data_IF_663885248737
#
_entry.id   IF_663885248737
#
_cell.length_a   1.000
_cell.length_b   1.000
_cell.length_c   1.000
_cell.angle_alpha   90.00
_cell.angle_beta   90.00
_cell.angle_gamma   90.00
#
_symmetry.space_group_name_H-M   'P 1'
#
loop_
_entity.id
_entity.type
_entity.pdbx_description
1 polymer ?
#
# COMPACT_ATOMS: atom_id res chain seq x y z
N UNK A 1 -20.10 5.75 2.18
CA UNK A 1 -19.42 5.04 3.23
C UNK A 1 -17.83 5.44 3.14
N UNK A 2 -17.44 5.54 4.43
CA UNK A 2 -16.26 5.54 4.30
C UNK A 2 -15.66 3.97 4.28
N UNK A 3 -14.00 4.21 3.70
CA UNK A 3 -13.87 2.80 3.25
C UNK A 3 -12.62 2.03 4.76
N UNK A 4 -13.84 2.21 5.32
CA UNK A 4 -13.45 1.50 6.94
C UNK A 4 -11.99 2.09 7.29
N UNK A 5 -11.40 0.98 8.35
CA UNK A 5 -9.88 0.91 8.59
C UNK A 5 -9.09 1.01 7.94
N UNK A 6 -9.32 0.58 6.75
CA UNK A 6 -8.14 -0.04 5.93
C UNK A 6 -7.07 1.32 4.93
N UNK A 7 -5.72 1.11 5.67
CA UNK A 7 -5.40 1.87 5.10
C UNK A 7 -4.97 2.22 3.45
N UNK A 8 -5.20 3.64 3.25
CA UNK A 8 -4.79 3.85 1.77
C UNK A 8 -3.26 4.87 1.74
N UNK A 9 -2.78 4.32 0.29
CA UNK A 9 -1.91 5.17 -0.08
C UNK A 9 -2.09 6.30 -1.17
N UNK A 10 -1.86 7.54 -0.75
CA UNK A 10 -2.07 8.65 -1.91
C UNK A 10 -0.51 9.11 -3.05
N UNK A 11 -0.45 9.08 -4.16
CA UNK A 11 0.67 9.50 -4.59
C UNK A 11 0.94 11.04 -4.28
N UNK A 12 2.04 11.46 -3.99
CA UNK A 12 2.88 12.76 -3.51
C UNK A 12 3.88 12.46 -3.70
N UNK A 13 4.32 14.03 -4.25
CA UNK A 13 5.92 14.31 -4.64
C UNK A 13 6.55 14.08 -3.66
N UNK A 14 7.54 13.43 -3.66
CA UNK A 14 8.49 13.85 -2.12
C UNK A 14 7.62 13.02 -0.85
N UNK A 15 6.68 12.17 -1.46
CA UNK A 15 6.17 11.54 -0.25
C UNK A 15 6.49 10.49 0.51
N UNK A 16 7.49 9.82 1.28
CA UNK A 16 7.86 8.42 2.19
C UNK A 16 6.88 7.81 2.77
N UNK A 17 6.74 6.61 2.84
CA UNK A 17 5.92 5.67 3.47
C UNK A 17 6.67 4.32 4.40
N UNK A 18 6.69 4.42 5.49
CA UNK A 18 7.33 3.40 6.28
C UNK A 18 6.61 1.72 6.26
N UNK A 19 6.63 1.00 5.50
CA UNK A 19 6.50 -0.06 5.20
C UNK A 19 7.66 -1.37 5.21
N UNK A 20 6.55 -2.77 4.59
CA UNK A 20 7.46 -4.16 4.03
C UNK A 20 7.48 -3.97 2.68
N UNK A 21 8.88 -4.87 2.62
CA UNK A 21 8.95 -5.32 0.79
C UNK A 21 8.41 -6.62 0.70
N UNK A 22 8.48 -7.32 -0.49
CA UNK A 22 8.51 -8.93 -0.65
C UNK A 22 9.26 -9.02 -2.06
N UNK A 23 9.46 -9.72 -2.26
CA UNK A 23 10.42 -9.73 -3.82
C UNK A 23 9.18 -11.18 -4.25
N UNK A 24 8.18 -10.42 -5.22
CA UNK A 24 7.07 -11.53 -5.61
C UNK A 24 7.97 -12.49 -6.51
N UNK A 25 8.01 -14.19 -6.53
CA UNK A 25 8.98 -15.00 -7.59
C UNK A 25 7.94 -15.94 -8.07
N UNK A 26 6.22 -15.16 -8.30
CA UNK A 26 5.56 -15.72 -8.95
C UNK A 26 4.58 -14.71 -9.53
N UNK A 27 4.69 -14.65 -10.69
CA UNK A 27 3.94 -13.47 -11.41
C UNK A 27 1.71 -13.39 -11.18
N UNK A 28 1.49 -14.74 -10.83
CA UNK A 28 0.10 -15.10 -10.62
C UNK A 28 -0.40 -14.16 -8.79
N UNK A 29 0.79 -14.47 -8.13
CA UNK A 29 0.62 -13.67 -7.06
C UNK A 29 0.30 -12.19 -7.31
N UNK A 30 1.37 -11.40 -8.11
CA UNK A 30 0.37 -10.11 -8.16
C UNK A 30 -1.07 -10.08 -8.83
N UNK A 31 -1.44 -11.37 -9.93
CA UNK A 31 -3.03 -10.79 -10.56
C UNK A 31 -3.58 -11.26 -9.72
N UNK A 32 -3.60 -12.03 -8.40
CA UNK A 32 -4.38 -12.25 -7.26
C UNK A 32 -4.39 -11.38 -5.89
N UNK A 33 -3.37 -10.41 -6.09
CA UNK A 33 -3.30 -9.33 -5.47
C UNK A 33 -4.06 -8.31 -6.48
N UNK A 34 -4.41 -8.07 -7.41
CA UNK A 34 -4.97 -6.86 -8.20
C UNK A 34 -6.14 -7.48 -8.06
N UNK A 35 -6.63 -9.11 -8.25
CA UNK A 35 -8.10 -9.31 -7.60
C UNK A 35 -8.80 -8.80 -6.70
N UNK A 36 -8.20 -9.27 -5.22
CA UNK A 36 -8.11 -8.80 -4.01
C UNK A 36 -8.32 -7.01 -3.66
N UNK A 37 -7.51 -6.30 -4.37
CA UNK A 37 -7.58 -5.00 -3.64
C UNK A 37 -8.80 -4.28 -4.80
N UNK A 38 -9.27 -4.81 -5.42
CA UNK A 38 -10.32 -4.68 -6.58
C UNK A 38 -10.05 -3.45 -7.09
N UNK A 39 -10.58 -2.63 -7.75
CA UNK A 39 -11.06 -1.05 -8.32
C UNK A 39 -10.82 -0.48 -7.68
N UNK A 40 -10.76 -0.36 -6.57
CA UNK A 40 -10.65 0.80 -5.41
C UNK A 40 -8.75 1.31 -5.62
N UNK A 41 -8.21 0.51 -5.65
CA UNK A 41 -6.50 0.69 -5.81
C UNK A 41 -5.61 0.45 -6.96
N UNK A 42 -5.32 1.06 -7.82
CA UNK A 42 -3.97 0.37 -8.92
C UNK A 42 -2.49 0.19 -8.80
N UNK A 43 -2.31 -0.33 -9.26
CA UNK A 43 -0.29 -0.23 -9.31
C UNK A 43 0.25 0.98 -9.59
N UNK A 44 1.00 1.03 -8.94
CA UNK A 44 1.63 2.72 -9.10
C UNK A 44 3.51 1.93 -9.20
N UNK A 45 4.45 2.76 -9.37
CA UNK A 45 6.20 2.72 -9.78
C UNK A 45 6.35 3.54 -8.33
N UNK A 46 7.24 2.99 -7.51
CA UNK A 46 8.02 3.30 -6.42
C UNK A 46 9.66 2.77 -6.26
N UNK A 47 10.26 4.17 -6.30
CA UNK A 47 11.53 3.70 -5.17
C UNK A 47 11.10 3.26 -3.71
N UNK A 48 12.11 1.38 -3.48
CA UNK A 48 12.29 1.12 -2.13
C UNK A 48 13.88 1.51 -1.33
N UNK A 49 13.37 2.09 -0.60
CA UNK A 49 14.81 2.11 -0.03
C UNK A 49 14.80 1.20 1.34
N UNK A 50 15.61 0.36 0.96
CA UNK A 50 16.14 -0.48 2.13
C UNK A 50 16.57 -0.03 3.96
N UNK A 51 16.35 -1.00 4.84
CA UNK A 51 17.01 -0.42 5.74
C UNK A 51 18.63 -0.11 6.00
N UNK A 52 19.27 -0.68 4.67
CA UNK A 52 20.73 -0.59 4.96
C UNK A 52 21.12 0.36 3.47
N UNK A 53 19.76 1.10 3.23
CA UNK A 53 20.08 2.39 2.54
C UNK A 53 20.39 1.87 0.73
N UNK A 54 19.87 0.78 0.41
CA UNK A 54 20.11 0.00 -0.38
C UNK A 54 18.69 0.69 -1.44
N UNK A 55 18.79 1.16 -2.30
CA UNK A 55 17.65 1.51 -3.55
C UNK A 55 17.07 0.04 -4.56
N UNK A 56 16.17 -0.29 -4.14
CA UNK A 56 15.33 -0.71 -5.23
C UNK A 56 14.13 -0.20 -6.10
N UNK A 57 14.70 -0.18 -7.48
CA UNK A 57 13.86 0.60 -8.63
C UNK A 57 12.96 -0.34 -8.68
N UNK A 58 11.75 0.31 -9.71
CA UNK A 58 10.57 -0.47 -10.37
C UNK A 58 10.04 -1.23 -9.01
N UNK A 59 9.49 -0.60 -8.24
CA UNK A 59 8.80 -1.54 -6.76
C UNK A 59 7.44 -1.33 -7.63
N UNK A 60 6.56 -1.85 -6.92
CA UNK A 60 5.62 -1.60 -7.43
C UNK A 60 4.09 -1.63 -5.82
N UNK A 61 3.47 -0.72 -6.00
CA UNK A 61 2.24 -0.47 -4.86
C UNK A 61 1.30 -0.38 -5.08
N UNK A 62 0.24 -0.46 -4.84
CA UNK A 62 -1.16 0.12 -4.60
C UNK A 62 -1.18 1.10 -4.07
N UNK A 63 -2.59 2.27 -4.57
CA UNK A 63 -2.27 3.14 -3.91
C UNK A 63 -3.72 3.62 -4.64
N UNK A 64 -3.99 4.65 -3.58
CA UNK A 64 -5.63 4.73 -3.97
C UNK A 64 -6.41 5.05 -5.34
N UNK A 65 -7.30 4.94 -6.13
CA UNK A 65 -7.59 5.47 -7.29
C UNK A 65 -9.35 5.46 -7.55
N UNK A 66 -9.98 5.82 -6.06
CA UNK A 66 -11.47 6.04 -5.85
C UNK A 66 -11.64 7.60 -5.23
N UNK A 67 -12.87 7.52 -5.06
CA UNK A 67 -13.12 8.97 -4.78
C UNK A 67 -12.11 9.68 -3.31
N UNK A 68 -11.61 10.92 -3.70
CA UNK A 68 -10.78 10.99 -2.78
C UNK A 68 -11.38 11.72 -1.29
N UNK A 69 -12.75 11.95 -1.48
CA UNK A 69 -13.33 12.37 -0.14
C UNK A 69 -13.92 11.65 0.30
N UNK A 70 -13.54 10.22 -0.22
CA UNK A 70 -13.84 8.85 1.33
C UNK A 70 -12.93 8.89 2.09
N UNK A 71 -11.70 9.73 2.09
CA UNK A 71 -10.70 9.31 3.00
C UNK A 71 -10.54 10.10 4.12
N UNK A 72 -9.90 9.52 5.28
CA UNK A 72 -9.41 10.62 6.21
C UNK A 72 -8.01 10.44 6.39
N UNK A 73 -7.17 11.72 6.66
CA UNK A 73 -5.76 11.75 7.31
C UNK A 73 -5.43 10.65 8.05
N UNK A 74 -4.47 10.06 8.47
CA UNK A 74 -3.91 9.56 9.22
C UNK A 74 -2.92 8.99 9.14
N UNK A 75 -1.82 8.32 10.40
CA UNK A 75 -1.35 7.27 10.05
C UNK A 75 -1.23 5.93 10.45
N UNK A 76 -0.73 5.09 9.79
CA UNK A 76 -0.89 3.19 9.95
C UNK A 76 0.23 2.91 10.88
N UNK A 77 -0.50 2.20 11.95
CA UNK A 77 -0.08 1.55 12.79
C UNK A 77 -0.24 -0.12 12.96
N UNK A 78 0.64 -1.02 12.98
CA UNK A 78 0.55 -2.15 12.29
C UNK A 78 0.35 -3.08 13.87
N UNK A 79 0.18 -2.29 15.48
CA UNK A 79 0.14 -3.11 16.61
C UNK A 79 -1.54 -2.48 16.55
N UNK A 80 -1.36 -1.57 16.39
CA UNK A 80 -3.04 -1.17 16.47
C UNK A 80 -4.16 -1.46 15.44
N UNK A 81 -3.43 -2.03 14.04
CA UNK A 81 -4.44 -2.51 13.10
C UNK A 81 -4.32 -4.10 13.63
N UNK A 82 -3.09 -4.76 14.62
CA UNK A 82 -3.85 -6.44 14.59
C UNK A 82 -4.96 -6.09 16.10
N UNK A 83 -4.59 -5.37 16.55
CA UNK A 83 -5.42 -5.40 17.80
C UNK A 83 -7.01 -5.10 17.49
N UNK A 84 -7.09 -4.06 16.73
CA UNK A 84 -8.68 -3.93 16.01
C UNK A 84 -8.91 -4.78 14.94
N UNK A 85 -8.41 -5.96 14.28
CA UNK A 85 -8.44 -6.80 13.65
C UNK A 85 -8.01 -7.98 14.09
N UNK A 86 -8.67 -8.59 14.78
CA UNK A 86 -8.14 -10.12 15.19
C UNK A 86 -7.84 -10.81 13.80
N UNK A 87 -6.91 -11.09 13.09
CA UNK A 87 -6.20 -11.85 12.54
C UNK A 87 -5.52 -13.23 13.18
#
# INVERSE_FOLDING_TARGET
>A
MKWGPYPALVPQEGGEVKGLYWKCEVAKHVADLCAYESHAYRIEYCDIITAKGDVIKEGRVFVWDDIFNELEEGVFDLKEYIKTFRF
#
